data_IF_337861987068
#
_entry.id   IF_337861987068
#
_cell.length_a   1.000
_cell.length_b   1.000
_cell.length_c   1.000
_cell.angle_alpha   90.00
_cell.angle_beta   90.00
_cell.angle_gamma   90.00
#
_symmetry.space_group_name_H-M   'P 1'
#
loop_
_entity.id
_entity.type
_entity.pdbx_description
1 polymer ?
#
# COMPACT_ATOMS: atom_id res chain seq x y z
N UNK A 1 1.21 -14.05 -8.03
CA UNK A 1 1.50 -12.86 -7.11
C UNK A 1 0.45 -11.93 -7.71
N UNK A 2 0.13 -11.54 -6.55
CA UNK A 2 -1.33 -10.28 -6.73
C UNK A 2 -1.21 -9.41 -7.45
N UNK A 3 -1.60 -8.80 -8.43
CA UNK A 3 -1.66 -7.82 -9.17
C UNK A 3 -1.92 -6.42 -8.86
N UNK A 4 -0.86 -5.39 -8.34
CA UNK A 4 -1.13 -4.47 -7.74
C UNK A 4 -2.23 -3.22 -8.98
N UNK A 5 -3.43 -2.85 -8.17
CA UNK A 5 -4.01 -1.82 -9.22
C UNK A 5 -3.68 -0.89 -9.13
N UNK A 6 -3.69 0.22 -9.74
CA UNK A 6 -3.69 1.80 -10.26
C UNK A 6 -4.75 1.83 -9.29
N UNK A 7 -4.81 3.46 -8.66
CA UNK A 7 -5.57 4.24 -7.59
C UNK A 7 -6.46 4.03 -8.66
N UNK A 8 -7.76 3.88 -8.21
CA UNK A 8 -9.52 4.84 -8.76
C UNK A 8 -9.47 5.81 -9.21
N UNK A 9 -8.82 6.56 -7.82
CA UNK A 9 -9.21 8.37 -7.80
C UNK A 9 -8.46 9.21 -8.62
N UNK A 10 -6.89 8.68 -9.03
CA UNK A 10 -5.99 9.34 -9.60
C UNK A 10 -5.34 8.86 -11.07
N UNK A 11 -5.80 7.64 -10.91
CA UNK A 11 -5.23 6.50 -12.21
C UNK A 11 -3.30 6.22 -12.07
N UNK A 12 -2.94 6.68 -11.08
CA UNK A 12 -1.33 6.34 -11.01
C UNK A 12 -0.89 5.53 -10.09
N UNK A 13 -0.04 4.60 -10.52
CA UNK A 13 0.61 3.45 -9.70
C UNK A 13 0.80 3.66 -8.28
N UNK A 14 0.67 3.18 -7.25
CA UNK A 14 1.18 3.48 -5.91
C UNK A 14 2.51 3.14 -5.56
N UNK A 15 3.21 3.66 -4.55
CA UNK A 15 4.78 3.41 -4.78
C UNK A 15 4.98 2.73 -3.38
N UNK A 16 5.51 1.58 -3.37
CA UNK A 16 5.95 1.11 -2.37
C UNK A 16 7.07 1.48 -1.68
N UNK A 17 6.86 2.11 -0.12
CA UNK A 17 7.80 2.28 0.78
C UNK A 17 8.31 1.93 1.62
N UNK A 18 9.67 1.39 1.55
CA UNK A 18 10.02 0.66 3.41
C UNK A 18 11.09 0.92 3.88
N UNK A 19 11.17 0.89 5.35
CA UNK A 19 11.84 1.31 6.26
C UNK A 19 12.01 0.38 7.27
N UNK A 20 13.31 -0.39 7.27
CA UNK A 20 13.62 -1.08 8.55
C UNK A 20 14.58 -0.26 9.22
N UNK A 21 13.92 -0.74 10.65
CA UNK A 21 14.29 -0.13 12.39
C UNK A 21 15.60 -1.28 12.31
N UNK A 22 16.43 -0.44 12.81
CA UNK A 22 17.73 -1.04 13.83
C UNK A 22 17.29 -1.90 14.49
N UNK A 23 16.07 -1.75 15.06
CA UNK A 23 15.60 -2.64 16.31
C UNK A 23 14.63 -4.30 16.34
N UNK A 24 15.00 -4.40 15.14
CA UNK A 24 14.52 -5.76 14.42
C UNK A 24 13.28 -5.47 13.95
N UNK A 25 12.23 -4.60 14.13
CA UNK A 25 11.09 -3.95 13.31
C UNK A 25 10.64 -3.46 12.08
N UNK A 26 10.76 -4.20 10.37
CA UNK A 26 10.53 -3.79 9.04
C UNK A 26 9.45 -2.62 9.29
N UNK A 27 8.95 -1.79 8.48
CA UNK A 27 7.36 -1.55 8.29
C UNK A 27 7.54 -1.15 6.57
N UNK A 28 6.34 -1.27 6.18
CA UNK A 28 6.47 -1.50 4.58
C UNK A 28 5.04 -0.17 4.44
N UNK A 29 4.98 0.30 3.82
CA UNK A 29 3.86 1.15 3.42
C UNK A 29 3.18 1.19 1.74
N UNK A 30 1.81 1.50 1.17
CA UNK A 30 1.62 1.72 -0.27
C UNK A 30 0.83 2.87 -0.38
N UNK A 31 1.31 3.69 -1.17
CA UNK A 31 0.35 4.91 -0.57
C UNK A 31 0.18 5.35 -2.37
N UNK A 32 -0.31 6.38 -2.55
CA UNK A 32 -0.64 6.84 -3.68
C UNK A 32 0.56 8.66 -3.61
N UNK A 33 1.34 8.21 -4.92
CA UNK A 33 2.27 9.15 -5.05
C UNK A 33 1.50 10.48 -5.59
N UNK A 34 0.25 10.84 -6.24
CA UNK A 34 -0.30 12.02 -6.73
C UNK A 34 -0.69 12.90 -4.82
N UNK A 35 -0.45 13.87 -5.08
CA UNK A 35 -0.53 14.70 -3.81
C UNK A 35 -1.92 15.40 -4.09
N UNK A 36 -2.58 15.94 -4.82
CA UNK A 36 -4.19 16.03 -5.45
C UNK A 36 -5.30 15.51 -4.70
N UNK A 37 -4.65 13.61 -5.28
CA UNK A 37 -5.80 12.82 -4.68
C UNK A 37 -6.58 12.97 -3.62
N UNK A 38 -7.63 13.30 -3.68
CA UNK A 38 -8.52 12.82 -2.03
C UNK A 38 -7.50 11.73 -1.30
N UNK A 39 -7.23 10.32 -2.13
CA UNK A 39 -6.21 9.83 -2.02
C UNK A 39 -5.03 9.19 -1.05
N UNK A 40 -4.71 10.97 -1.06
CA UNK A 40 -3.59 11.13 0.31
C UNK A 40 -3.93 10.22 1.69
N UNK A 41 -5.29 9.83 1.92
CA UNK A 41 -5.77 9.15 3.04
C UNK A 41 -5.55 7.65 2.37
N UNK A 42 -5.49 7.20 1.18
CA UNK A 42 -5.38 6.52 0.71
C UNK A 42 -3.76 5.58 0.83
N UNK A 43 -3.80 5.09 2.21
CA UNK A 43 -2.42 4.19 2.30
C UNK A 43 -2.48 3.05 3.30
N UNK A 44 -1.75 2.16 2.79
CA UNK A 44 -2.05 1.03 3.87
C UNK A 44 -0.65 1.12 3.93
N UNK A 45 -0.43 0.38 5.31
CA UNK A 45 1.00 -0.17 6.04
C UNK A 45 0.66 -1.37 6.56
N UNK A 46 2.36 -1.66 7.11
CA UNK A 46 2.14 -2.86 7.91
C UNK A 46 3.52 -3.42 8.81
N UNK A 47 3.60 -3.51 9.92
CA UNK A 47 4.69 -3.58 10.60
C UNK A 47 5.12 -5.32 9.87
N UNK A 48 6.53 -5.84 9.97
CA UNK A 48 6.70 -6.64 9.84
C UNK A 48 8.17 -6.93 10.27
N UNK A 49 8.62 -8.41 10.23
CA UNK A 49 9.81 -8.63 10.92
C UNK A 49 10.61 -9.23 10.21
N UNK A 50 11.63 -8.63 10.38
CA UNK A 50 13.37 -9.10 9.19
C UNK A 50 12.85 -10.36 8.56
N UNK A 51 13.38 -10.35 7.18
CA UNK A 51 12.88 -11.88 6.31
C UNK A 51 11.58 -12.11 6.41
N UNK A 52 10.47 -10.88 6.26
CA UNK A 52 9.28 -11.31 5.96
C UNK A 52 8.92 -10.39 5.08
N UNK A 53 9.61 -9.57 4.46
CA UNK A 53 9.19 -8.57 3.77
C UNK A 53 8.50 -8.86 2.52
N UNK A 54 8.68 -10.23 2.04
CA UNK A 54 7.83 -10.85 0.64
C UNK A 54 6.04 -11.16 1.50
N UNK A 55 6.09 -11.30 2.34
CA UNK A 55 4.77 -11.53 3.01
C UNK A 55 4.40 -9.97 3.45
N UNK A 56 5.00 -9.14 3.86
CA UNK A 56 4.32 -7.82 4.05
C UNK A 56 3.72 -7.25 2.32
N UNK A 57 4.88 -7.55 1.38
CA UNK A 57 4.49 -6.83 -0.04
C UNK A 57 3.33 -7.36 -0.60
N UNK A 58 3.10 -8.83 -0.70
CA UNK A 58 1.76 -9.28 -0.57
C UNK A 58 0.55 -8.69 0.16
N UNK A 59 0.48 -8.99 1.77
CA UNK A 59 -0.58 -7.60 2.27
C UNK A 59 -0.28 -6.90 1.86
N UNK A 60 0.28 -5.60 1.80
CA UNK A 60 0.32 -4.65 1.08
C UNK A 60 -0.93 -4.44 -0.19
N UNK A 61 -0.38 -5.54 -1.16
CA UNK A 61 -1.01 -5.52 -2.20
C UNK A 61 -2.62 -5.78 -2.29
N UNK A 62 -2.84 -6.95 -1.33
CA UNK A 62 -4.01 -7.62 -0.92
C UNK A 62 -4.96 -6.04 -0.46
N UNK A 63 -4.63 -5.05 0.64
CA UNK A 63 -5.35 -4.34 1.20
C UNK A 63 -5.49 -3.26 0.49
N UNK A 64 -3.99 -2.85 -0.28
CA UNK A 64 -4.31 -1.87 -1.16
C UNK A 64 -5.89 -1.83 -2.63
N UNK A 65 -5.58 -3.12 -2.50
CA UNK A 65 -6.50 -3.26 -3.74
C UNK A 65 -7.88 -3.68 -2.85
N UNK A 66 -8.23 -4.11 -1.69
CA UNK A 66 -9.52 -4.06 -0.76
C UNK A 66 -9.89 -2.54 -1.14
N UNK A 67 -8.65 -1.70 -0.34
CA UNK A 67 -8.99 -0.19 -0.14
C UNK A 67 -9.71 0.13 -1.57
N UNK A 68 -9.09 0.16 -2.49
CA UNK A 68 -9.84 0.71 -4.23
C UNK A 68 -10.87 -0.28 -4.28
N UNK A 69 -11.23 -0.90 -4.05
CA UNK A 69 -12.64 -1.69 -4.39
C UNK A 69 -13.61 -1.16 -3.37
N UNK A 70 -13.56 -0.63 -2.09
CA UNK A 70 -13.90 -0.03 -1.28
C UNK A 70 -14.67 1.42 -1.58
N UNK A 71 -13.32 2.19 -2.13
CA UNK A 71 -13.73 3.22 -2.85
C UNK A 71 -14.59 3.37 -3.78
N UNK A 72 -14.44 2.43 -4.79
CA UNK A 72 -15.37 2.16 -5.64
C UNK A 72 -16.48 2.06 -5.59
N UNK A 73 -17.24 1.66 -4.33
CA UNK A 73 -18.86 1.15 -4.20
C UNK A 73 -19.32 2.53 -3.25
N UNK A 74 -18.82 3.59 -3.43
CA UNK A 74 -19.67 5.10 -3.01
C UNK A 74 -19.50 6.06 -3.91
N UNK A 75 -19.19 5.83 -5.23
CA UNK A 75 -19.54 7.08 -6.39
C UNK A 75 -20.58 6.63 -6.92
#
# INVERSE_FOLDING_TARGET
>A
MTELKNCQTCGQQPEFYWRDYTSGSCFGELKCIDRECIAQRCRVSVSYGAGSQKRATNRLIEQWNELMAKENQHG
#
